data_IF_898409032160
#
_entry.id   IF_898409032160
#
_cell.length_a   1.000
_cell.length_b   1.000
_cell.length_c   1.000
_cell.angle_alpha   90.00
_cell.angle_beta   90.00
_cell.angle_gamma   90.00
#
_symmetry.space_group_name_H-M   'P 1'
#
loop_
_entity.id
_entity.type
_entity.pdbx_description
1 polymer ?
#
# COMPACT_ATOMS: atom_id res chain seq x y z
N UNK A 1 16.24 18.15 -21.42
CA UNK A 1 16.18 16.68 -20.96
C UNK A 1 16.58 15.31 -22.41
N UNK A 2 17.57 15.12 -22.48
CA UNK A 2 18.02 15.19 -23.69
C UNK A 2 17.70 14.21 -24.85
N UNK A 3 17.14 13.21 -24.11
CA UNK A 3 16.27 12.08 -24.70
C UNK A 3 17.64 10.73 -24.84
N UNK A 4 18.83 10.93 -24.69
CA UNK A 4 20.28 10.02 -24.97
C UNK A 4 20.58 9.07 -23.89
N UNK A 5 19.82 9.13 -22.92
CA UNK A 5 20.30 8.49 -22.36
C UNK A 5 18.41 7.73 -21.47
N UNK A 6 18.88 6.44 -21.87
CA UNK A 6 17.82 5.27 -21.57
C UNK A 6 17.61 5.01 -19.88
N UNK A 7 16.49 5.45 -19.01
CA UNK A 7 16.64 5.43 -17.89
C UNK A 7 15.48 4.22 -17.78
N UNK A 8 15.82 2.95 -17.20
CA UNK A 8 15.12 1.79 -16.71
C UNK A 8 14.69 1.42 -15.34
N UNK A 9 13.66 1.17 -15.63
CA UNK A 9 13.01 1.10 -14.21
C UNK A 9 13.26 -0.91 -14.13
N UNK A 10 13.85 -1.16 -13.17
CA UNK A 10 13.70 -2.96 -12.96
C UNK A 10 13.12 -3.50 -11.92
N UNK A 11 12.71 -4.58 -12.18
CA UNK A 11 11.34 -5.56 -11.35
C UNK A 11 12.46 -6.82 -11.06
N UNK A 12 13.08 -7.03 -9.78
CA UNK A 12 13.46 -8.58 -9.68
C UNK A 12 12.53 -9.03 -8.62
N UNK A 13 11.69 -10.27 -9.10
CA UNK A 13 11.53 -11.59 -8.38
C UNK A 13 11.86 -12.55 -8.02
N UNK A 14 11.81 -13.32 -7.18
CA UNK A 14 11.87 -14.36 -6.03
C UNK A 14 11.97 -15.77 -7.54
N UNK A 15 11.88 -16.86 -7.27
CA UNK A 15 11.62 -18.11 -7.50
C UNK A 15 10.35 -18.73 -7.70
N UNK A 16 9.55 -17.93 -6.97
CA UNK A 16 7.96 -18.18 -6.56
C UNK A 16 7.23 -17.18 -7.46
N UNK A 17 8.01 -16.17 -8.37
CA UNK A 17 7.43 -14.87 -9.13
C UNK A 17 6.85 -13.99 -8.30
N UNK A 18 7.07 -13.82 -7.03
CA UNK A 18 6.73 -12.57 -5.96
C UNK A 18 7.68 -11.26 -6.40
N UNK A 19 7.49 -10.44 -6.73
CA UNK A 19 8.43 -9.21 -6.61
C UNK A 19 8.77 -8.73 -5.54
N UNK A 20 10.17 -8.94 -5.51
CA UNK A 20 11.28 -8.32 -4.35
C UNK A 20 11.50 -7.09 -4.41
N UNK A 21 11.28 -6.40 -5.55
CA UNK A 21 12.35 -5.39 -5.37
C UNK A 21 11.92 -4.25 -6.81
N UNK A 22 11.55 -3.06 -6.60
CA UNK A 22 11.46 -2.08 -7.98
C UNK A 22 13.08 -1.18 -7.47
N UNK A 23 13.17 -0.81 -8.68
CA UNK A 23 14.80 -0.39 -9.08
C UNK A 23 14.54 0.50 -9.58
N UNK A 24 14.68 1.71 -9.15
CA UNK A 24 14.54 3.20 -9.97
C UNK A 24 16.19 3.27 -10.90
N UNK A 25 16.40 3.92 -12.02
CA UNK A 25 17.15 4.06 -12.74
C UNK A 25 18.38 4.10 -11.97
N UNK A 26 18.88 5.02 -11.01
CA UNK A 26 19.50 5.80 -10.25
C UNK A 26 20.38 4.28 -9.34
N UNK A 27 19.11 3.36 -8.85
CA UNK A 27 19.69 2.19 -8.00
C UNK A 27 20.23 1.21 -9.36
N UNK A 28 19.78 0.92 -10.34
CA UNK A 28 20.14 0.14 -11.43
C UNK A 28 21.65 0.54 -11.52
N UNK A 29 22.35 2.16 -12.14
CA UNK A 29 23.32 2.62 -12.16
C UNK A 29 24.15 2.03 -10.92
N UNK A 30 23.80 1.92 -10.07
CA UNK A 30 24.90 2.03 -8.51
C UNK A 30 24.85 0.74 -8.54
N UNK A 31 24.14 -0.57 -8.86
CA UNK A 31 24.65 -1.81 -8.88
C UNK A 31 25.19 -2.27 -9.99
N UNK A 32 25.37 -1.78 -11.06
CA UNK A 32 26.24 -1.90 -12.18
C UNK A 32 27.42 -1.45 -12.39
N UNK A 33 27.74 0.13 -11.96
CA UNK A 33 28.81 0.48 -11.80
C UNK A 33 29.78 -0.16 -10.72
N UNK A 34 29.52 -0.97 -10.12
CA UNK A 34 30.37 -1.30 -8.45
C UNK A 34 30.93 -1.88 -8.97
N UNK A 35 32.66 -2.44 -8.31
CA UNK A 35 33.38 -3.16 -9.02
C UNK A 35 33.75 -4.29 -7.68
N UNK A 36 33.79 -5.52 -7.52
CA UNK A 36 33.01 -6.33 -8.59
C UNK A 36 31.26 -5.86 -8.43
N UNK A 37 30.29 -6.34 -9.26
CA UNK A 37 29.39 -5.91 -9.49
C UNK A 37 28.53 -6.10 -8.13
N UNK A 38 28.11 -5.09 -7.37
CA UNK A 38 26.94 -5.32 -6.04
C UNK A 38 26.54 -6.15 -6.52
N UNK A 39 26.57 -7.39 -5.31
CA UNK A 39 25.36 -8.66 -5.03
C UNK A 39 24.14 -7.98 -5.18
N UNK A 40 22.80 -8.52 -5.62
CA UNK A 40 21.48 -8.04 -6.00
C UNK A 40 21.12 -8.53 -4.31
N UNK A 41 21.26 -7.70 -3.05
CA UNK A 41 20.99 -8.31 -1.51
C UNK A 41 19.79 -7.02 -1.28
N UNK A 42 19.61 -7.34 0.01
CA UNK A 42 18.58 -7.05 0.72
C UNK A 42 19.81 -5.19 1.41
N UNK A 43 21.13 -5.76 1.83
CA UNK A 43 22.06 -5.10 2.44
C UNK A 43 22.77 -4.55 1.74
N UNK A 44 22.85 -4.41 -0.21
CA UNK A 44 23.68 -3.42 -1.02
C UNK A 44 22.95 -1.92 -0.87
N UNK A 45 23.90 -1.15 -0.66
CA UNK A 45 24.01 0.31 -0.33
C UNK A 45 22.57 1.31 -1.85
N UNK A 46 22.82 0.56 -2.89
CA UNK A 46 21.95 1.11 -3.75
C UNK A 46 20.60 0.41 -3.97
N UNK A 47 20.43 -0.21 -3.02
CA UNK A 47 18.92 -0.91 -3.08
C UNK A 47 18.53 -0.42 -1.50
N UNK A 48 19.00 -0.14 -0.35
CA UNK A 48 18.89 0.62 0.79
C UNK A 48 18.63 2.05 0.63
N UNK A 49 19.06 2.52 -0.52
CA UNK A 49 19.07 4.16 -0.55
C UNK A 49 17.74 4.15 -1.70
N UNK A 50 17.71 3.14 -2.51
CA UNK A 50 16.53 3.66 -3.77
C UNK A 50 15.53 2.56 -4.02
N UNK A 51 15.42 1.23 -3.57
CA UNK A 51 14.51 0.60 -3.79
C UNK A 51 13.30 0.65 -2.83
N UNK A 52 11.95 0.30 -3.37
CA UNK A 52 10.97 -0.23 -2.78
C UNK A 52 11.02 -2.07 -2.31
N UNK A 53 11.26 -2.29 -1.11
CA UNK A 53 11.46 -3.75 -1.11
C UNK A 53 10.36 -4.38 -0.69
N UNK A 54 10.11 -5.50 -1.15
CA UNK A 54 9.00 -6.29 -0.60
C UNK A 54 8.73 -7.36 0.00
N UNK A 55 8.27 -8.10 1.27
CA UNK A 55 8.45 -9.37 1.45
C UNK A 55 6.96 -9.54 2.17
N UNK A 56 7.38 -11.24 2.06
CA UNK A 56 5.89 -12.33 1.91
C UNK A 56 5.73 -12.94 2.80
N UNK A 57 4.15 -13.47 3.05
CA UNK A 57 4.48 -14.91 3.89
C UNK A 57 4.44 -16.23 3.20
N UNK A 58 4.31 -17.36 3.87
CA UNK A 58 4.51 -18.58 3.07
C UNK A 58 3.74 -18.52 1.82
N UNK A 59 2.63 -17.85 2.03
CA UNK A 59 1.61 -18.01 0.92
C UNK A 59 1.55 -16.98 -0.31
N UNK A 60 3.08 -16.71 -0.40
CA UNK A 60 3.09 -15.82 -1.40
C UNK A 60 2.04 -14.75 -1.39
N UNK A 61 1.69 -14.19 -0.09
CA UNK A 61 0.86 -12.42 -0.31
C UNK A 61 1.96 -11.90 0.27
N UNK A 62 1.25 -10.46 0.15
CA UNK A 62 2.73 -9.57 1.01
C UNK A 62 2.05 -9.00 2.17
N UNK A 63 3.34 -8.50 2.86
CA UNK A 63 3.47 -8.77 4.09
C UNK A 63 4.54 -7.59 4.57
N UNK A 64 5.12 -6.73 3.51
CA UNK A 64 5.94 -5.52 4.19
C UNK A 64 6.21 -5.18 3.01
N UNK A 65 5.86 -3.26 2.59
CA UNK A 65 6.81 -3.27 1.84
C UNK A 65 7.16 -1.96 2.27
N UNK A 66 9.04 -2.04 1.86
CA UNK A 66 9.73 -1.18 2.56
C UNK A 66 10.51 -0.15 1.88
N UNK A 67 10.14 1.27 1.79
CA UNK A 67 10.48 2.22 1.42
C UNK A 67 12.08 2.32 1.96
N UNK A 68 13.32 2.31 0.75
CA UNK A 68 14.90 2.83 1.03
C UNK A 68 14.85 3.89 0.71
N UNK A 69 15.86 4.97 1.59
CA UNK A 69 16.07 6.36 1.09
C UNK A 69 17.31 6.29 2.69
N UNK A 70 18.14 6.83 2.06
CA UNK A 70 19.45 7.19 2.63
C UNK A 70 20.60 6.16 2.58
N UNK A 71 21.29 6.21 3.96
CA UNK A 71 22.57 5.29 3.49
C UNK A 71 22.13 3.66 4.09
N UNK A 72 21.34 3.64 4.98
CA UNK A 72 20.71 2.33 5.13
C UNK A 72 19.01 2.40 5.28
N UNK A 73 18.47 1.07 5.00
CA UNK A 73 16.69 1.03 5.00
C UNK A 73 16.07 1.76 6.68
N UNK A 74 17.43 1.42 7.70
CA UNK A 74 17.00 1.80 9.08
C UNK A 74 17.02 3.26 9.33
N UNK A 75 17.97 4.26 8.16
CA UNK A 75 18.37 5.50 8.38
C UNK A 75 16.49 6.79 8.32
N UNK A 76 16.19 5.90 7.14
CA UNK A 76 14.74 6.17 6.98
C UNK A 76 13.40 6.05 7.31
N UNK A 77 13.54 4.96 8.38
CA UNK A 77 12.41 3.70 8.94
C UNK A 77 11.08 4.76 8.65
N UNK A 78 9.87 3.93 8.25
CA UNK A 78 8.77 4.81 8.45
C UNK A 78 8.19 5.89 7.88
N UNK A 79 8.88 6.28 6.52
CA UNK A 79 8.75 7.31 5.34
C UNK A 79 7.42 6.82 4.84
N UNK A 80 7.07 5.59 4.03
CA UNK A 80 6.57 5.43 3.23
C UNK A 80 6.13 3.44 3.31
N UNK A 81 6.46 3.27 4.18
CA UNK A 81 6.39 1.68 4.26
C UNK A 81 5.25 1.35 4.47
N UNK A 82 4.74 0.07 4.18
CA UNK A 82 3.20 -0.65 4.11
C UNK A 82 3.68 -2.05 5.05
N UNK A 83 2.77 -2.15 6.10
CA UNK A 83 2.41 -3.25 6.28
C UNK A 83 1.68 -3.69 6.66
N UNK A 84 1.48 -5.29 6.28
CA UNK A 84 0.15 -6.44 6.46
C UNK A 84 0.34 -6.66 7.44
N UNK A 85 -0.68 -6.78 8.86
CA UNK A 85 -0.63 -7.01 9.84
C UNK A 85 -1.01 -8.15 10.13
N UNK A 86 -1.82 -8.72 9.44
CA UNK A 86 -2.65 -10.39 9.09
C UNK A 86 -3.74 -10.55 8.23
N UNK A 87 -3.41 -11.95 7.96
CA UNK A 87 -4.57 -12.03 7.26
C UNK A 87 -5.58 -13.24 7.82
N UNK A 88 -7.14 -13.24 7.53
CA UNK A 88 -7.55 -14.61 7.91
C UNK A 88 -7.48 -15.62 7.05
N UNK A 89 -7.86 -16.47 7.17
CA UNK A 89 -7.64 -18.10 6.30
C UNK A 89 -8.26 -17.75 5.21
N UNK A 90 -9.29 -17.13 4.57
CA UNK A 90 -9.60 -16.92 3.62
C UNK A 90 -9.13 -16.28 2.31
N UNK A 91 -8.00 -15.32 2.89
CA UNK A 91 -7.43 -14.43 2.51
C UNK A 91 -7.29 -12.29 2.98
N UNK A 92 -8.20 -12.38 3.02
CA UNK A 92 -8.74 -11.31 3.60
C UNK A 92 -7.96 -10.36 4.30
N UNK A 93 -7.27 -8.95 4.36
CA UNK A 93 -6.77 -8.22 5.05
C UNK A 93 -6.99 -8.04 6.36
N UNK A 94 -6.93 -8.60 7.50
CA UNK A 94 -7.20 -7.86 8.90
C UNK A 94 -6.84 -6.91 8.90
N UNK A 95 -5.41 -6.39 9.15
CA UNK A 95 -5.26 -5.24 9.20
C UNK A 95 -3.72 -4.61 8.07
N UNK A 96 -3.97 -3.32 8.36
CA UNK A 96 -2.88 -2.60 7.12
C UNK A 96 -2.13 -1.35 8.40
N UNK A 97 -1.13 -1.15 8.33
CA UNK A 97 -0.03 0.43 8.65
C UNK A 97 0.31 0.64 7.42
N UNK A 98 0.34 1.94 7.03
CA UNK A 98 0.53 2.85 6.48
C UNK A 98 1.46 3.73 7.07
N UNK A 99 2.59 4.30 6.06
CA UNK A 99 3.49 5.11 7.02
C UNK A 99 3.60 6.64 5.87
N UNK A 100 3.60 7.40 6.28
CA UNK A 100 3.91 8.83 5.73
C UNK A 100 4.26 9.84 5.59
N UNK A 101 4.71 11.28 5.42
CA UNK A 101 4.93 11.83 5.42
C UNK A 101 3.85 13.28 6.80
N UNK A 102 4.13 13.15 7.91
CA UNK A 102 2.83 13.95 9.01
C UNK A 102 3.28 15.13 9.07
N UNK A 103 5.00 15.43 8.79
CA UNK A 103 4.66 17.21 8.75
C UNK A 103 5.67 17.66 8.02
N UNK A 104 6.33 19.07 7.52
CA UNK A 104 7.38 19.43 6.59
C UNK A 104 8.58 18.79 6.49
N UNK A 105 8.68 18.16 7.30
CA UNK A 105 10.49 17.15 7.67
C UNK A 105 10.06 15.93 8.63
N UNK A 106 9.18 15.85 8.77
CA UNK A 106 8.53 14.87 9.67
C UNK A 106 7.00 13.36 8.84
N UNK A 107 8.31 12.27 9.23
CA UNK A 107 7.24 11.36 9.17
C UNK A 107 6.79 10.28 9.45
N UNK A 108 5.86 9.32 9.96
CA UNK A 108 5.08 8.21 11.35
C UNK A 108 4.38 7.93 10.69
N UNK A 109 3.25 6.96 11.24
CA UNK A 109 2.29 6.27 11.06
C UNK A 109 0.85 7.19 10.64
N UNK A 110 0.13 7.18 9.46
CA UNK A 110 -0.70 7.63 8.46
C UNK A 110 -1.63 7.26 8.80
N UNK A 111 -1.23 5.75 8.83
CA UNK A 111 -3.09 4.41 8.79
C UNK A 111 -2.68 3.78 9.82
N UNK A 112 -3.71 3.26 11.00
CA UNK A 112 -3.31 2.18 11.42
C UNK A 112 -4.78 1.24 11.14
N UNK A 113 -5.00 0.74 10.42
CA UNK A 113 -6.15 0.09 9.87
C UNK A 113 -6.59 -1.19 10.77
N UNK A 114 -7.73 -1.36 11.06
CA UNK A 114 -8.65 -2.37 11.34
C UNK A 114 -9.41 -3.14 10.62
N UNK A 115 -9.75 -4.02 9.42
CA UNK A 115 -10.85 -4.47 8.49
C UNK A 115 -11.31 -5.68 9.40
N UNK A 116 -12.71 -5.70 9.28
CA UNK A 116 -13.71 -6.55 9.37
C UNK A 116 -14.36 -6.85 8.20
N UNK A 117 -14.69 -7.98 8.39
CA UNK A 117 -15.31 -8.37 7.50
C UNK A 117 -16.85 -9.84 7.41
N UNK A 118 -17.70 -10.11 6.67
CA UNK A 118 -18.92 -10.99 6.70
C UNK A 118 -18.07 -11.88 5.45
N UNK A 119 -17.39 -13.31 5.78
CA UNK A 119 -17.00 -14.07 4.75
C UNK A 119 -15.88 -12.67 3.99
N UNK A 120 -16.13 -12.56 3.05
CA UNK A 120 -15.04 -12.08 2.30
C UNK A 120 -15.56 -10.36 1.62
N UNK A 121 -16.45 -9.88 2.28
CA UNK A 121 -17.31 -8.82 2.18
C UNK A 121 -16.84 -7.59 3.17
N UNK A 122 -15.74 -6.90 2.88
CA UNK A 122 -15.48 -5.75 3.74
C UNK A 122 -16.97 -4.59 4.31
N UNK A 123 -17.04 -5.05 5.91
CA UNK A 123 -17.73 -4.28 6.96
C UNK A 123 -17.47 -3.22 7.29
N UNK A 124 -16.67 -3.13 7.91
CA UNK A 124 -16.04 -2.03 8.53
C UNK A 124 -14.80 -1.46 8.22
N UNK A 125 -14.10 -0.49 8.16
CA UNK A 125 -12.74 -0.15 8.49
C UNK A 125 -12.58 0.50 9.23
N UNK A 126 -11.62 0.13 10.48
CA UNK A 126 -11.07 1.04 11.96
C UNK A 126 -9.81 2.15 11.52
N UNK A 127 -9.52 3.00 11.33
CA UNK A 127 -8.56 3.48 11.98
C UNK A 127 -7.77 3.99 13.10
N UNK A 128 -6.83 4.22 14.07
CA UNK A 128 -6.56 4.32 14.81
C UNK A 128 -5.23 5.24 14.97
N UNK A 129 -4.81 5.59 13.71
CA UNK A 129 -3.45 6.25 13.76
C UNK A 129 -3.93 7.70 14.02
N UNK A 130 -3.24 8.63 15.11
CA UNK A 130 -3.12 9.83 15.66
C UNK A 130 -2.39 10.71 14.65
N UNK A 131 -2.13 10.28 13.91
CA UNK A 131 -1.04 11.53 12.87
C UNK A 131 -1.74 11.62 11.25
N UNK A 132 -2.36 12.23 10.90
CA UNK A 132 -2.86 12.61 9.16
C UNK A 132 -1.26 12.47 8.68
N UNK A 133 -1.57 12.64 6.98
CA UNK A 133 -0.52 12.89 6.13
C UNK A 133 -0.20 14.50 6.02
N UNK A 134 0.89 15.19 5.93
CA UNK A 134 1.03 16.10 5.80
C UNK A 134 0.62 17.15 3.78
N UNK A 135 -0.25 17.83 4.41
CA UNK A 135 -0.95 18.82 2.67
C UNK A 135 -2.19 17.54 2.90
N UNK A 136 -2.20 17.50 1.04
CA UNK A 136 -3.22 16.98 0.97
C UNK A 136 -3.03 15.13 0.63
N UNK A 137 -3.79 14.74 2.06
CA UNK A 137 -3.14 13.36 1.91
C UNK A 137 -4.12 12.49 1.90
N UNK A 138 -3.62 11.14 0.95
CA UNK A 138 -4.21 9.76 0.77
C UNK A 138 -4.37 9.08 1.89
N UNK A 139 -4.18 9.28 3.05
CA UNK A 139 -4.90 8.53 3.99
C UNK A 139 -6.03 7.68 4.54
N UNK A 140 -6.48 7.02 4.64
CA UNK A 140 -7.84 6.29 5.18
C UNK A 140 -8.93 7.79 5.85
N UNK A 141 -9.86 8.15 5.51
CA UNK A 141 -10.77 9.22 6.52
C UNK A 141 -12.14 8.32 6.73
N UNK A 142 -11.30 7.68 8.08
CA UNK A 142 -12.48 6.91 9.20
C UNK A 142 -13.26 8.16 9.52
N UNK A 143 -14.68 8.17 8.41
CA UNK A 143 -15.81 8.97 8.64
C UNK A 143 -16.92 8.75 9.22
N UNK A 144 -16.65 7.15 9.29
CA UNK A 144 -18.11 7.02 10.10
C UNK A 144 -17.49 5.53 11.04
N UNK A 145 -18.20 5.07 12.19
CA UNK A 145 -18.12 4.60 13.43
C UNK A 145 -18.95 3.65 13.62
N UNK A 146 -19.69 2.90 12.38
CA UNK A 146 -20.77 2.11 12.36
C UNK A 146 -20.56 0.78 12.41
N UNK A 147 -20.88 -0.54 12.46
CA UNK A 147 -20.64 -2.18 12.91
C UNK A 147 -20.82 -2.32 11.40
N UNK A 148 -21.26 -1.93 10.15
CA UNK A 148 -21.57 -1.86 8.48
C UNK A 148 -21.31 -0.54 8.30
N UNK A 149 -20.52 -0.49 7.76
CA UNK A 149 -19.99 0.93 7.00
C UNK A 149 -20.38 0.61 5.30
N UNK A 150 -19.77 -0.65 4.91
CA UNK A 150 -19.76 -1.05 3.75
C UNK A 150 -21.41 -2.01 3.77
N UNK A 151 -22.29 -1.76 2.47
CA UNK A 151 -23.07 -3.06 2.40
C UNK A 151 -23.05 -3.07 0.51
N UNK A 152 -23.71 -4.02 0.76
CA UNK A 152 -23.94 -4.91 -0.70
C UNK A 152 -25.38 -5.29 -1.23
N UNK A 153 -25.51 -5.64 -2.31
CA UNK A 153 -26.41 -6.53 -3.00
C UNK A 153 -26.21 -7.70 -2.64
N UNK A 154 -27.76 -8.48 -3.02
CA UNK A 154 -27.45 -10.15 -3.01
C UNK A 154 -26.55 -10.81 -4.53
N UNK A 155 -25.88 -9.84 -5.56
CA UNK A 155 -24.98 -10.06 -6.39
C UNK A 155 -23.53 -9.90 -5.76
N UNK A 156 -23.63 -9.20 -4.72
CA UNK A 156 -22.12 -8.93 -4.48
C UNK A 156 -21.30 -7.47 -4.55
N UNK A 157 -22.78 -6.78 -5.07
CA UNK A 157 -22.10 -5.39 -5.55
C UNK A 157 -21.75 -4.62 -4.20
N UNK A 158 -21.20 -3.76 -4.48
CA UNK A 158 -21.13 -2.25 -3.06
C UNK A 158 -22.38 -1.46 -3.17
N UNK A 159 -22.88 -1.06 -2.37
CA UNK A 159 -24.43 -0.27 -2.32
C UNK A 159 -24.19 0.86 -1.51
N UNK A 160 -22.85 0.27 -0.43
CA UNK A 160 -22.74 2.10 0.75
C UNK A 160 -21.58 1.85 0.49
N UNK A 161 -20.85 3.18 0.72
CA UNK A 161 -19.46 3.27 1.41
C UNK A 161 -19.92 4.22 2.37
N UNK A 162 -19.98 4.45 3.44
CA UNK A 162 -19.85 5.43 4.82
C UNK A 162 -19.04 6.21 4.82
N UNK A 163 -17.79 5.39 4.91
CA UNK A 163 -16.44 6.76 4.65
C UNK A 163 -16.31 7.31 3.83
N UNK A 164 -16.73 7.48 2.51
CA UNK A 164 -17.16 8.10 1.46
C UNK A 164 -18.51 8.68 1.11
N UNK A 165 -19.16 8.81 2.36
CA UNK A 165 -20.10 9.53 2.65
C UNK A 165 -21.25 9.53 1.41
N UNK A 166 -21.19 7.60 0.54
CA UNK A 166 -21.84 7.27 -0.28
C UNK A 166 -22.66 6.33 0.30
N UNK A 167 -24.52 6.82 0.44
CA UNK A 167 -25.42 6.42 0.85
C UNK A 167 -26.20 5.45 0.10
N UNK A 168 -25.52 5.27 -1.47
CA UNK A 168 -26.43 4.22 -1.94
C UNK A 168 -25.40 4.51 -3.68
N UNK A 169 -25.62 3.12 -4.10
CA UNK A 169 -24.86 2.85 -5.62
C UNK A 169 -26.37 1.79 -6.28
N UNK A 170 -26.32 2.25 -7.50
CA UNK A 170 -27.44 1.95 -8.37
C UNK A 170 -26.41 0.69 -9.25
N UNK A 171 -27.38 -0.34 -10.18
CA UNK A 171 -26.90 -1.33 -11.05
C UNK A 171 -28.09 -1.01 -12.01
N UNK A 172 -27.58 -1.28 -13.33
CA UNK A 172 -28.22 -1.23 -14.31
C UNK A 172 -28.29 -3.19 -14.03
N UNK A 173 -29.09 -3.58 -15.51
CA UNK A 173 -29.21 -5.19 -15.69
C UNK A 173 -28.31 -6.10 -16.35
N UNK A 174 -27.31 -5.31 -16.10
CA UNK A 174 -25.94 -5.89 -17.07
C UNK A 174 -24.56 -5.85 -15.28
N UNK A 175 -25.24 -5.52 -14.27
CA UNK A 175 -24.34 -5.15 -12.95
C UNK A 175 -23.39 -4.31 -13.17
N UNK A 176 -23.89 -3.30 -13.72
CA UNK A 176 -22.88 -1.76 -13.61
C UNK A 176 -23.03 -1.03 -13.32
N UNK A 177 -22.44 -0.45 -11.93
CA UNK A 177 -22.54 0.75 -11.44
C UNK A 177 -23.51 2.06 -12.51
N UNK A 178 -24.62 2.41 -12.54
CA UNK A 178 -25.19 3.36 -13.26
C UNK A 178 -25.21 4.29 -12.28
N UNK A 179 -25.18 4.38 -11.26
CA UNK A 179 -25.64 5.78 -10.02
C UNK A 179 -24.50 5.55 -8.80
N UNK A 180 -24.32 6.83 -8.19
CA UNK A 180 -23.62 7.10 -7.12
C UNK A 180 -24.52 8.46 -6.30
N UNK A 181 -24.96 8.11 -5.26
CA UNK A 181 -25.64 9.03 -4.39
C UNK A 181 -24.39 9.30 -2.79
N UNK A 182 -24.37 10.43 -2.96
CA UNK A 182 -23.67 10.98 -1.65
C UNK A 182 -24.88 11.66 -0.60
N UNK A 183 -24.56 11.40 0.70
CA UNK A 183 -25.32 11.79 2.16
C UNK A 183 -25.02 13.43 2.16
N UNK A 184 -26.16 13.97 2.99
CA UNK A 184 -25.72 15.49 3.06
C UNK A 184 -25.52 15.90 4.40
#
# INVERSE_FOLDING_TARGET
>A
MDGEVLLDTYYVYDNYGNLRMVLPPAASDLLTSATPPASWTETAAAIQKYAYLYKYDRLSRLKDALYGEGATLASNTNRFNEQITAYDKMGNILGLKRYGQTDANSYGLIDNLTLTYNGNQLQAVKDIATSSVYGNGSEFKDNSNQTVEYAYDKNGNLTKDLNKNISSIGYNFLNLPDQVIFGW
#
